data_IF_741120996329
#
_entry.id   IF_741120996329
#
_cell.length_a   1.000
_cell.length_b   1.000
_cell.length_c   1.000
_cell.angle_alpha   90.00
_cell.angle_beta   90.00
_cell.angle_gamma   90.00
#
_symmetry.space_group_name_H-M   'P 1'
#
loop_
_entity.id
_entity.type
_entity.pdbx_description
1 polymer ?
2 water ?
#
# COMPACT_ATOMS: atom_id res chain seq x y z
N UNK A 19 -2.05 16.46 -6.14
CA UNK A 19 -3.07 16.44 -5.04
C UNK A 19 -4.46 16.39 -5.62
N UNK A 20 -4.69 17.27 -6.61
CA UNK A 20 -5.83 17.24 -7.51
C UNK A 20 -6.26 15.82 -7.91
N UNK A 21 -5.35 15.12 -8.62
CA UNK A 21 -5.55 13.78 -9.16
C UNK A 21 -5.79 12.75 -8.06
N UNK A 22 -4.91 12.78 -7.05
CA UNK A 22 -5.00 11.96 -5.85
C UNK A 22 -6.40 11.87 -5.21
N UNK A 23 -7.06 13.02 -5.02
CA UNK A 23 -8.45 13.09 -4.46
C UNK A 23 -9.54 12.52 -5.38
N UNK A 24 -9.35 12.71 -6.68
CA UNK A 24 -10.32 12.23 -7.68
C UNK A 24 -10.51 10.71 -7.59
N UNK A 25 -9.36 10.02 -7.58
CA UNK A 25 -9.29 8.58 -7.57
C UNK A 25 -9.95 8.06 -6.28
N UNK A 26 -9.60 8.69 -5.16
CA UNK A 26 -10.03 8.29 -3.82
C UNK A 26 -11.53 8.28 -3.62
N UNK A 27 -12.21 9.36 -4.03
CA UNK A 27 -13.68 9.47 -3.88
C UNK A 27 -14.37 8.42 -4.72
N UNK A 28 -13.98 8.24 -5.98
CA UNK A 28 -14.59 7.15 -6.80
C UNK A 28 -14.38 5.75 -6.18
N UNK A 29 -13.14 5.50 -5.72
CA UNK A 29 -12.81 4.21 -5.09
C UNK A 29 -13.75 3.88 -3.92
N UNK A 30 -13.96 4.85 -3.04
CA UNK A 30 -14.86 4.65 -1.88
C UNK A 30 -16.31 4.51 -2.32
N UNK A 31 -16.81 5.50 -3.06
CA UNK A 31 -18.22 5.51 -3.54
C UNK A 31 -18.59 4.22 -4.27
N UNK A 32 -17.71 3.76 -5.17
CA UNK A 32 -18.04 2.52 -5.92
C UNK A 32 -17.88 1.22 -5.18
N UNK A 33 -17.04 1.19 -4.12
CA UNK A 33 -16.65 -0.10 -3.49
C UNK A 33 -17.01 -0.27 -2.03
N UNK A 34 -17.23 0.81 -1.31
CA UNK A 34 -17.60 0.69 0.09
C UNK A 34 -19.08 0.40 0.17
N UNK A 35 -19.42 -0.78 0.67
CA UNK A 35 -20.81 -1.25 0.73
C UNK A 35 -21.33 -1.09 2.16
N UNK A 36 -22.06 0.00 2.38
CA UNK A 36 -22.63 0.32 3.68
C UNK A 36 -23.49 -0.82 4.25
N UNK A 37 -24.03 -1.68 3.40
CA UNK A 37 -24.79 -2.85 3.89
C UNK A 37 -23.91 -4.03 4.31
N UNK A 38 -22.77 -4.18 3.65
CA UNK A 38 -21.93 -5.35 3.86
C UNK A 38 -20.68 -5.10 4.72
N UNK A 39 -20.15 -3.88 4.67
CA UNK A 39 -18.79 -3.62 5.17
C UNK A 39 -18.82 -2.85 6.48
N UNK A 40 -18.11 -3.37 7.47
CA UNK A 40 -18.03 -2.76 8.77
C UNK A 40 -16.58 -2.54 9.18
N UNK A 41 -15.69 -3.46 8.79
CA UNK A 41 -14.27 -3.38 9.18
C UNK A 41 -13.49 -2.92 7.99
N UNK A 42 -12.91 -1.72 8.07
CA UNK A 42 -12.33 -1.07 6.91
C UNK A 42 -10.82 -0.84 7.16
N UNK A 43 -9.98 -1.32 6.27
CA UNK A 43 -8.54 -1.08 6.32
C UNK A 43 -8.22 0.26 5.71
N UNK A 44 -7.48 1.10 6.44
CA UNK A 44 -7.13 2.43 5.91
C UNK A 44 -5.61 2.48 5.81
N UNK A 45 -5.12 2.77 4.59
CA UNK A 45 -3.71 2.57 4.30
C UNK A 45 -2.82 3.76 4.64
N UNK A 46 -1.51 3.63 4.33
CA UNK A 46 -0.53 4.67 4.71
C UNK A 46 -0.25 5.72 3.63
N UNK A 47 -1.03 5.69 2.54
CA UNK A 47 -1.06 6.72 1.46
C UNK A 47 -0.86 8.21 1.82
N UNK A 48 -0.38 8.97 0.83
CA UNK A 48 -0.55 10.42 0.77
C UNK A 48 -1.71 10.74 -0.18
N UNK A 49 -2.32 9.67 -0.70
CA UNK A 49 -3.50 9.70 -1.61
C UNK A 49 -4.71 9.19 -0.81
N UNK A 50 -4.42 8.35 0.18
CA UNK A 50 -5.45 7.81 1.03
C UNK A 50 -6.09 8.96 1.86
N UNK A 51 -5.30 10.03 2.09
CA UNK A 51 -5.81 11.20 2.78
C UNK A 51 -7.22 11.45 2.36
N UNK A 52 -7.45 11.37 1.05
CA UNK A 52 -8.74 11.67 0.48
C UNK A 52 -9.71 10.49 0.58
N UNK A 53 -9.19 9.30 0.84
CA UNK A 53 -10.05 8.14 1.15
C UNK A 53 -10.69 8.34 2.54
N UNK A 54 -9.85 8.60 3.55
CA UNK A 54 -10.29 8.83 4.92
C UNK A 54 -11.21 10.04 4.95
N UNK A 55 -10.86 11.06 4.17
CA UNK A 55 -11.68 12.23 4.00
C UNK A 55 -13.03 11.91 3.45
N UNK A 56 -13.07 11.12 2.39
CA UNK A 56 -14.35 10.73 1.84
C UNK A 56 -15.20 9.96 2.85
N UNK A 57 -14.60 8.95 3.49
CA UNK A 57 -15.31 8.15 4.49
C UNK A 57 -15.84 9.08 5.62
N UNK A 58 -14.97 9.95 6.15
CA UNK A 58 -15.34 10.99 7.12
C UNK A 58 -16.56 11.81 6.67
N UNK A 59 -16.58 12.19 5.39
CA UNK A 59 -17.72 12.94 4.87
C UNK A 59 -19.04 12.22 5.01
N UNK A 60 -19.04 10.89 4.88
CA UNK A 60 -20.28 10.11 4.98
C UNK A 60 -20.81 10.12 6.40
N UNK A 61 -19.89 10.33 7.33
CA UNK A 61 -20.20 10.36 8.77
C UNK A 61 -20.80 11.71 9.12
N UNK A 62 -20.47 12.73 8.35
CA UNK A 62 -21.08 14.06 8.50
C UNK A 62 -22.42 14.16 7.82
N UNK A 63 -22.87 13.07 7.19
CA UNK A 63 -24.12 13.05 6.45
C UNK A 63 -25.22 12.39 7.29
N UNK A 64 -26.32 13.11 7.61
CA UNK A 64 -27.37 12.53 8.45
C UNK A 64 -27.92 11.23 7.90
N UNK A 65 -27.82 11.08 6.58
CA UNK A 65 -28.29 9.83 5.95
C UNK A 65 -27.43 8.60 6.37
N UNK A 66 -26.11 8.80 6.50
CA UNK A 66 -25.17 7.68 6.68
C UNK A 66 -24.48 7.63 8.05
N UNK A 67 -24.58 8.73 8.79
CA UNK A 67 -23.99 8.88 10.14
C UNK A 67 -24.16 7.65 11.02
N UNK A 68 -25.37 7.08 11.06
CA UNK A 68 -25.60 5.99 11.97
C UNK A 68 -24.84 4.73 11.57
N UNK A 69 -24.88 4.39 10.28
CA UNK A 69 -24.11 3.25 9.76
C UNK A 69 -22.57 3.55 9.81
N UNK A 70 -22.16 4.75 9.38
CA UNK A 70 -20.73 5.09 9.32
C UNK A 70 -20.09 5.23 10.73
N UNK A 71 -20.93 5.58 11.72
CA UNK A 71 -20.56 5.63 13.15
C UNK A 71 -20.03 4.31 13.66
N UNK A 72 -20.54 3.26 13.05
CA UNK A 72 -20.23 1.89 13.46
C UNK A 72 -19.07 1.25 12.67
N UNK A 73 -18.58 1.93 11.64
CA UNK A 73 -17.42 1.45 10.92
C UNK A 73 -16.29 1.38 11.95
N UNK A 74 -15.48 0.32 11.87
CA UNK A 74 -14.21 0.25 12.61
C UNK A 74 -13.05 0.21 11.62
N UNK A 75 -12.15 1.16 11.78
CA UNK A 75 -11.11 1.45 10.82
C UNK A 75 -9.79 0.94 11.37
N UNK A 76 -9.08 0.16 10.55
CA UNK A 76 -7.87 -0.56 11.00
C UNK A 76 -6.71 0.17 10.33
N UNK A 77 -5.74 0.67 11.13
CA UNK A 77 -4.68 1.46 10.52
C UNK A 77 -3.49 0.59 10.02
N UNK A 78 -2.66 1.20 9.17
CA UNK A 78 -1.47 0.52 8.65
C UNK A 78 -0.17 1.21 9.18
N UNK A 79 -0.35 2.14 10.12
CA UNK A 79 0.70 2.67 11.00
C UNK A 79 0.27 4.05 11.45
N UNK A 80 1.24 4.94 11.68
CA UNK A 80 0.96 6.20 12.35
C UNK A 80 0.23 7.28 11.60
N UNK A 81 0.56 7.53 10.31
CA UNK A 81 -0.20 8.55 9.54
C UNK A 81 -1.64 8.12 9.34
N UNK A 82 -1.76 6.82 9.07
CA UNK A 82 -3.02 6.12 8.88
C UNK A 82 -3.83 6.24 10.16
N UNK A 83 -3.27 5.84 11.30
CA UNK A 83 -3.95 5.98 12.60
C UNK A 83 -4.44 7.42 12.77
N UNK A 84 -3.56 8.35 12.46
CA UNK A 84 -3.91 9.74 12.46
C UNK A 84 -5.03 10.19 11.55
N UNK A 85 -5.02 9.72 10.30
CA UNK A 85 -6.04 10.07 9.34
C UNK A 85 -7.45 9.63 9.79
N UNK A 86 -7.48 8.46 10.44
CA UNK A 86 -8.71 7.86 10.99
C UNK A 86 -9.24 8.77 12.10
N UNK A 87 -8.38 9.09 13.05
CA UNK A 87 -8.83 9.83 14.25
C UNK A 87 -9.22 11.22 13.87
N UNK A 88 -8.41 11.84 13.02
CA UNK A 88 -8.66 13.20 12.63
C UNK A 88 -9.95 13.32 11.77
N UNK A 89 -10.37 12.22 11.16
CA UNK A 89 -11.63 12.20 10.43
C UNK A 89 -12.80 11.74 11.29
N UNK A 90 -12.53 11.57 12.59
CA UNK A 90 -13.51 11.17 13.63
C UNK A 90 -14.08 9.79 13.45
N UNK A 91 -13.32 8.88 12.84
CA UNK A 91 -13.81 7.51 12.59
C UNK A 91 -13.36 6.68 13.75
N UNK A 92 -14.07 5.59 14.04
CA UNK A 92 -13.64 4.68 15.09
C UNK A 92 -12.37 3.95 14.69
N UNK A 93 -11.45 3.86 15.64
CA UNK A 93 -10.14 3.27 15.42
C UNK A 93 -10.11 1.88 16.07
N UNK A 94 -9.79 0.87 15.28
CA UNK A 94 -9.66 -0.49 15.84
C UNK A 94 -8.25 -1.02 15.63
N UNK A 95 -7.96 -2.19 16.16
CA UNK A 95 -6.67 -2.82 15.88
C UNK A 95 -6.87 -4.10 15.10
N UNK A 96 -5.91 -4.41 14.23
CA UNK A 96 -5.97 -5.65 13.48
C UNK A 96 -6.02 -6.91 14.33
N UNK A 97 -5.47 -6.84 15.56
CA UNK A 97 -5.44 -7.97 16.44
C UNK A 97 -6.86 -8.29 16.94
N UNK A 98 -7.63 -7.23 17.19
CA UNK A 98 -8.98 -7.39 17.70
C UNK A 98 -9.94 -7.64 16.51
N UNK A 99 -9.67 -6.99 15.38
CA UNK A 99 -10.47 -7.17 14.16
C UNK A 99 -9.70 -7.82 13.01
N UNK A 100 -9.37 -9.13 13.12
CA UNK A 100 -8.48 -9.75 12.13
C UNK A 100 -9.12 -10.00 10.75
N UNK A 101 -10.44 -10.03 10.69
CA UNK A 101 -11.10 -10.25 9.40
C UNK A 101 -11.58 -8.91 8.88
N UNK A 102 -10.87 -8.35 7.90
CA UNK A 102 -11.19 -7.01 7.43
C UNK A 102 -12.14 -7.14 6.21
N UNK A 103 -13.16 -6.31 6.13
CA UNK A 103 -14.13 -6.38 5.01
C UNK A 103 -13.56 -5.77 3.72
N UNK A 104 -13.02 -4.56 3.84
CA UNK A 104 -12.47 -3.87 2.67
C UNK A 104 -11.31 -3.01 3.14
N UNK A 105 -10.23 -2.95 2.36
CA UNK A 105 -9.06 -2.07 2.64
C UNK A 105 -8.76 -1.21 1.45
N UNK A 106 -8.38 0.04 1.71
CA UNK A 106 -7.93 1.01 0.71
C UNK A 106 -6.51 1.40 1.01
N UNK A 107 -5.65 1.49 -0.01
CA UNK A 107 -4.27 1.94 0.21
C UNK A 107 -3.71 2.47 -1.10
N UNK A 108 -2.58 3.15 -0.98
CA UNK A 108 -1.81 3.61 -2.13
C UNK A 108 -0.83 2.57 -2.63
N UNK A 109 -0.03 2.97 -3.61
CA UNK A 109 0.98 2.07 -4.17
C UNK A 109 2.06 2.95 -4.78
N UNK A 110 3.30 2.43 -4.78
CA UNK A 110 4.35 3.14 -5.46
C UNK A 110 4.37 2.83 -6.96
N UNK A 111 3.92 1.66 -7.35
CA UNK A 111 3.73 1.34 -8.77
C UNK A 111 2.79 0.18 -8.88
N UNK A 112 2.04 0.13 -9.98
CA UNK A 112 1.07 -0.93 -10.25
C UNK A 112 1.33 -1.43 -11.68
N UNK A 113 1.37 -2.74 -11.83
CA UNK A 113 1.57 -3.33 -13.14
C UNK A 113 0.25 -3.78 -13.77
N UNK A 114 0.34 -4.38 -14.96
CA UNK A 114 -0.82 -4.64 -15.78
C UNK A 114 -1.69 -5.74 -15.17
N UNK A 115 -1.08 -6.51 -14.26
CA UNK A 115 -1.77 -7.58 -13.56
C UNK A 115 -2.14 -7.18 -12.13
N UNK A 116 -2.08 -5.88 -11.83
CA UNK A 116 -2.41 -5.37 -10.49
C UNK A 116 -1.51 -6.00 -9.41
N UNK A 117 -0.25 -6.28 -9.79
CA UNK A 117 0.80 -6.53 -8.82
C UNK A 117 1.37 -5.14 -8.50
N UNK A 118 1.79 -4.97 -7.24
CA UNK A 118 2.18 -3.66 -6.71
C UNK A 118 3.59 -3.65 -6.17
N UNK A 119 4.26 -2.51 -6.31
CA UNK A 119 5.35 -2.15 -5.43
C UNK A 119 4.79 -1.18 -4.38
N UNK A 120 5.04 -1.49 -3.10
CA UNK A 120 4.69 -0.60 -1.97
C UNK A 120 5.88 -0.50 -1.01
N UNK A 121 5.88 0.50 -0.13
CA UNK A 121 6.91 0.59 0.92
C UNK A 121 7.74 1.84 0.77
N UNK A 122 7.41 2.69 -0.21
CA UNK A 122 8.11 3.98 -0.33
C UNK A 122 8.11 4.75 0.98
N UNK A 123 7.02 4.63 1.77
CA UNK A 123 7.00 5.22 3.14
C UNK A 123 7.47 4.34 4.31
N UNK A 124 8.07 3.19 4.00
CA UNK A 124 8.62 2.27 5.01
C UNK A 124 7.58 1.58 5.90
N UNK A 125 6.33 1.61 5.47
CA UNK A 125 5.23 0.98 6.20
C UNK A 125 4.68 -0.27 5.53
N UNK A 126 5.48 -0.92 4.68
CA UNK A 126 4.97 -2.05 3.88
C UNK A 126 4.47 -3.22 4.73
N UNK A 127 5.07 -3.43 5.90
CA UNK A 127 4.67 -4.61 6.64
C UNK A 127 3.19 -4.56 7.10
N UNK A 128 2.85 -3.51 7.83
CA UNK A 128 1.51 -3.37 8.39
C UNK A 128 0.53 -3.10 7.26
N UNK A 129 0.98 -2.45 6.17
CA UNK A 129 0.17 -2.33 4.95
C UNK A 129 -0.26 -3.68 4.39
N UNK A 130 0.70 -4.61 4.32
CA UNK A 130 0.40 -5.96 3.80
C UNK A 130 -0.40 -6.83 4.77
N UNK A 131 -0.09 -6.70 6.07
CA UNK A 131 -0.80 -7.47 7.10
C UNK A 131 -2.31 -7.11 6.99
N UNK A 132 -2.58 -5.83 6.87
CA UNK A 132 -3.96 -5.32 6.70
C UNK A 132 -4.56 -5.73 5.34
N UNK A 133 -3.88 -5.42 4.23
CA UNK A 133 -4.46 -5.66 2.91
C UNK A 133 -4.73 -7.14 2.60
N UNK A 134 -3.85 -8.03 3.06
CA UNK A 134 -4.03 -9.44 2.89
C UNK A 134 -4.96 -10.03 3.96
N UNK A 135 -5.40 -9.22 4.93
CA UNK A 135 -6.43 -9.69 5.85
C UNK A 135 -7.86 -9.28 5.36
N UNK A 136 -7.92 -8.59 4.21
CA UNK A 136 -9.15 -7.97 3.74
C UNK A 136 -9.81 -8.85 2.67
N UNK A 137 -11.15 -8.92 2.66
CA UNK A 137 -11.84 -9.64 1.58
C UNK A 137 -11.62 -8.96 0.25
N UNK A 138 -11.63 -7.63 0.26
CA UNK A 138 -11.42 -6.80 -0.91
C UNK A 138 -10.35 -5.76 -0.62
N UNK A 139 -9.43 -5.60 -1.57
CA UNK A 139 -8.35 -4.63 -1.46
C UNK A 139 -8.37 -3.68 -2.66
N UNK A 140 -8.47 -2.39 -2.39
CA UNK A 140 -8.55 -1.40 -3.46
C UNK A 140 -7.40 -0.43 -3.40
N UNK A 141 -6.72 -0.25 -4.53
CA UNK A 141 -5.62 0.69 -4.60
C UNK A 141 -6.06 2.01 -5.18
N UNK A 142 -5.53 3.09 -4.63
CA UNK A 142 -5.87 4.42 -5.09
C UNK A 142 -4.56 5.15 -5.33
N UNK A 143 -4.41 5.78 -6.49
CA UNK A 143 -3.15 6.38 -6.85
C UNK A 143 -3.35 7.47 -7.88
N UNK A 144 -2.30 8.26 -8.08
CA UNK A 144 -2.31 9.11 -9.27
C UNK A 144 -1.72 8.34 -10.47
N UNK A 145 -2.03 8.83 -11.66
CA UNK A 145 -1.82 8.10 -12.91
C UNK A 145 -0.37 7.74 -13.16
N UNK A 146 0.57 8.46 -12.54
CA UNK A 146 2.00 8.16 -12.72
C UNK A 146 2.34 6.76 -12.20
N UNK A 147 1.53 6.26 -11.26
CA UNK A 147 1.75 4.91 -10.66
C UNK A 147 1.46 3.74 -11.60
N UNK A 148 0.76 4.03 -12.70
CA UNK A 148 0.30 3.00 -13.59
C UNK A 148 1.39 2.72 -14.61
N UNK A 149 2.09 1.60 -14.45
CA UNK A 149 3.14 1.22 -15.39
C UNK A 149 2.56 0.85 -16.80
N UNK A 150 3.25 1.29 -17.90
CA UNK A 150 2.95 0.70 -19.22
C UNK A 150 2.83 -0.83 -19.20
N UNK A 151 3.66 -1.53 -18.43
CA UNK A 151 3.51 -2.99 -18.35
C UNK A 151 3.99 -3.64 -17.02
N UNK A 152 5.26 -3.40 -16.70
CA UNK A 152 5.97 -4.08 -15.61
C UNK A 152 6.24 -3.18 -14.42
N UNK A 153 6.23 -3.79 -13.26
CA UNK A 153 6.79 -3.18 -12.08
C UNK A 153 8.25 -2.85 -12.38
N UNK A 154 8.70 -1.73 -11.83
CA UNK A 154 10.09 -1.31 -11.93
C UNK A 154 10.37 -0.45 -13.17
N UNK A 155 9.30 -0.06 -13.84
CA UNK A 155 9.41 0.76 -15.04
C UNK A 155 9.59 2.24 -14.67
N UNK A 156 8.62 2.82 -13.97
CA UNK A 156 8.74 4.22 -13.54
C UNK A 156 9.16 4.42 -12.07
N UNK A 157 8.97 3.41 -11.24
CA UNK A 157 9.48 3.44 -9.85
C UNK A 157 10.85 2.81 -9.96
N UNK A 158 11.88 3.63 -9.80
CA UNK A 158 13.24 3.23 -10.15
C UNK A 158 14.06 3.02 -8.92
N UNK A 159 13.45 3.26 -7.76
CA UNK A 159 14.15 3.30 -6.51
C UNK A 159 14.34 1.91 -5.85
N UNK A 160 13.67 0.89 -6.36
CA UNK A 160 13.90 -0.44 -5.85
C UNK A 160 12.64 -0.93 -5.15
N UNK A 161 12.58 -2.23 -4.97
CA UNK A 161 11.59 -2.90 -4.14
C UNK A 161 12.04 -2.67 -2.69
N UNK A 162 11.15 -2.06 -1.88
CA UNK A 162 11.45 -1.99 -0.46
C UNK A 162 11.32 -3.35 0.17
N UNK A 163 12.24 -3.66 1.07
CA UNK A 163 12.29 -4.96 1.73
C UNK A 163 12.53 -4.66 3.20
N UNK A 164 11.65 -5.16 4.07
CA UNK A 164 11.88 -4.97 5.51
C UNK A 164 12.71 -6.11 6.03
N UNK A 165 13.75 -5.76 6.80
CA UNK A 165 14.72 -6.75 7.27
C UNK A 165 15.05 -6.64 8.79
N UNK A 166 15.44 -7.75 9.39
CA UNK A 166 15.93 -7.72 10.79
C UNK A 166 17.23 -6.89 10.80
N UNK A 167 17.36 -5.95 11.74
CA UNK A 167 18.53 -5.10 11.63
C UNK A 167 19.92 -5.73 11.59
N UNK A 168 20.16 -6.79 12.35
CA UNK A 168 21.48 -7.45 12.35
C UNK A 168 21.82 -8.15 11.02
N UNK A 169 20.83 -8.27 10.13
CA UNK A 169 21.00 -9.04 8.91
C UNK A 169 21.32 -8.19 7.66
N UNK A 170 21.56 -6.88 7.81
CA UNK A 170 21.59 -6.06 6.61
C UNK A 170 22.75 -6.43 5.68
N UNK A 171 23.89 -6.86 6.23
CA UNK A 171 25.02 -7.32 5.36
C UNK A 171 24.69 -8.60 4.64
N UNK A 172 24.19 -9.59 5.39
CA UNK A 172 23.79 -10.88 4.85
C UNK A 172 22.73 -10.69 3.75
N UNK A 173 21.69 -9.88 4.04
CA UNK A 173 20.58 -9.78 3.10
C UNK A 173 21.07 -9.09 1.81
N UNK A 174 21.85 -8.03 1.96
CA UNK A 174 22.44 -7.38 0.81
C UNK A 174 23.29 -8.36 -0.02
N UNK A 175 24.14 -9.14 0.68
CA UNK A 175 24.92 -10.17 -0.01
C UNK A 175 24.07 -11.14 -0.78
N UNK A 176 22.97 -11.64 -0.15
CA UNK A 176 22.11 -12.62 -0.82
C UNK A 176 21.37 -12.03 -2.02
N UNK A 177 20.89 -10.80 -1.84
CA UNK A 177 20.13 -10.15 -2.91
C UNK A 177 21.00 -9.97 -4.16
N UNK A 178 22.25 -9.53 -3.94
CA UNK A 178 23.26 -9.35 -5.03
C UNK A 178 23.73 -10.70 -5.60
N UNK A 179 24.12 -11.62 -4.71
CA UNK A 179 24.81 -12.85 -5.12
C UNK A 179 23.82 -13.94 -5.54
N UNK A 180 22.72 -14.10 -4.81
CA UNK A 180 21.75 -15.14 -5.18
C UNK A 180 20.68 -14.67 -6.12
N UNK A 181 20.21 -13.43 -5.96
CA UNK A 181 19.02 -13.01 -6.71
C UNK A 181 19.35 -12.03 -7.81
N UNK A 182 20.62 -11.63 -7.86
CA UNK A 182 21.15 -10.82 -8.98
C UNK A 182 20.53 -9.43 -9.05
N UNK A 183 20.31 -8.86 -7.87
CA UNK A 183 19.79 -7.51 -7.78
C UNK A 183 20.77 -6.59 -8.49
N UNK A 184 20.25 -5.53 -9.10
CA UNK A 184 21.08 -4.53 -9.76
C UNK A 184 21.65 -3.47 -8.83
N UNK A 185 20.98 -3.20 -7.73
CA UNK A 185 21.45 -2.20 -6.80
C UNK A 185 20.73 -2.46 -5.49
N UNK A 186 21.48 -2.36 -4.38
CA UNK A 186 20.97 -2.64 -3.04
C UNK A 186 21.50 -1.63 -2.05
N UNK A 187 20.59 -0.90 -1.40
CA UNK A 187 20.93 0.06 -0.39
C UNK A 187 20.06 -0.10 0.85
N UNK A 188 20.67 0.07 2.01
CA UNK A 188 19.94 0.15 3.24
C UNK A 188 19.45 1.60 3.27
N UNK A 189 18.13 1.79 3.38
CA UNK A 189 17.58 3.15 3.36
C UNK A 189 18.04 3.91 4.60
N UNK A 190 18.54 5.15 4.37
CA UNK A 190 18.97 6.05 5.41
C UNK A 190 17.86 7.05 5.74
N UNK A 191 17.90 7.66 6.92
CA UNK A 191 16.77 8.49 7.36
C UNK A 191 16.78 9.97 6.95
N UNK A 192 17.79 10.40 6.18
CA UNK A 192 17.82 11.79 5.64
C UNK A 192 18.12 12.78 6.74
N UNK A 193 17.58 14.00 6.67
CA UNK A 193 17.82 14.99 7.77
C UNK A 193 17.11 14.65 9.10
N UNK A 194 15.98 13.95 9.04
CA UNK A 194 15.21 13.58 10.25
C UNK A 194 15.97 12.58 11.16
N UNK A 195 16.80 11.73 10.57
CA UNK A 195 17.51 10.70 11.34
C UNK A 195 18.81 10.27 10.66
N UNK A 196 19.92 10.44 11.37
CA UNK A 196 21.23 9.97 10.91
C UNK A 196 21.26 8.44 11.00
N UNK A 197 21.77 7.85 9.93
CA UNK A 197 21.77 6.41 9.78
C UNK A 197 20.50 5.78 9.23
N UNK A 198 20.35 4.47 9.42
CA UNK A 198 19.28 3.70 8.78
C UNK A 198 17.89 4.06 9.27
N UNK A 199 16.92 4.12 8.36
CA UNK A 199 15.49 4.19 8.74
C UNK A 199 15.20 2.96 9.65
N UNK A 200 14.49 3.20 10.75
CA UNK A 200 13.92 2.13 11.57
C UNK A 200 12.39 2.20 11.37
N UNK A 201 11.76 1.06 11.09
CA UNK A 201 10.34 1.05 10.84
C UNK A 201 9.55 1.07 12.13
N UNK A 202 8.22 1.13 11.98
CA UNK A 202 7.30 1.01 13.11
C UNK A 202 7.43 -0.36 13.80
N UNK A 203 7.94 -1.35 13.06
CA UNK A 203 8.20 -2.68 13.67
C UNK A 203 9.64 -2.90 14.06
N UNK A 204 10.41 -1.80 14.21
CA UNK A 204 11.80 -1.87 14.71
C UNK A 204 12.77 -2.53 13.79
N UNK A 205 12.47 -2.50 12.48
CA UNK A 205 13.29 -3.15 11.45
C UNK A 205 14.00 -2.12 10.57
N UNK A 206 14.94 -2.58 9.78
CA UNK A 206 15.53 -1.75 8.70
C UNK A 206 14.78 -1.94 7.37
N UNK A 207 15.06 -1.07 6.40
CA UNK A 207 14.53 -1.17 5.04
C UNK A 207 15.69 -1.25 4.04
N UNK A 208 15.67 -2.26 3.18
CA UNK A 208 16.54 -2.24 2.02
C UNK A 208 15.70 -1.89 0.79
N UNK A 209 16.22 -1.00 -0.04
CA UNK A 209 15.60 -0.74 -1.35
C UNK A 209 16.45 -1.46 -2.39
N UNK A 210 15.86 -2.46 -3.06
CA UNK A 210 16.61 -3.31 -3.98
C UNK A 210 16.12 -3.15 -5.41
N UNK A 211 16.96 -2.58 -6.27
CA UNK A 211 16.62 -2.45 -7.70
C UNK A 211 16.80 -3.79 -8.42
N UNK A 212 15.70 -4.31 -8.94
CA UNK A 212 15.73 -5.49 -9.78
C UNK A 212 15.41 -5.20 -11.27
N UNK A 213 15.51 -3.93 -11.67
CA UNK A 213 15.08 -3.51 -13.01
C UNK A 213 13.57 -3.67 -13.18
N UNK A 214 13.11 -3.89 -14.42
CA UNK A 214 11.71 -4.21 -14.66
C UNK A 214 11.48 -5.66 -14.33
N UNK A 215 10.44 -5.92 -13.55
CA UNK A 215 10.24 -7.24 -12.96
C UNK A 215 9.19 -7.99 -13.78
N UNK A 216 9.61 -9.02 -14.50
CA UNK A 216 8.65 -9.78 -15.30
C UNK A 216 7.86 -10.84 -14.52
N UNK A 217 8.41 -11.38 -13.43
CA UNK A 217 7.67 -12.39 -12.64
C UNK A 217 7.73 -11.97 -11.17
N UNK A 218 6.93 -10.95 -10.82
CA UNK A 218 6.94 -10.48 -9.42
C UNK A 218 6.56 -11.50 -8.35
N UNK A 219 5.63 -12.41 -8.66
CA UNK A 219 5.25 -13.55 -7.81
C UNK A 219 6.49 -14.41 -7.48
N UNK A 220 7.30 -14.75 -8.48
CA UNK A 220 8.50 -15.56 -8.26
C UNK A 220 9.52 -14.79 -7.43
N UNK A 221 9.75 -13.53 -7.82
CA UNK A 221 10.67 -12.63 -7.14
C UNK A 221 10.27 -12.48 -5.65
N UNK A 222 9.00 -12.22 -5.39
CA UNK A 222 8.57 -12.08 -3.99
C UNK A 222 8.95 -13.31 -3.17
N UNK A 223 8.65 -14.51 -3.67
CA UNK A 223 8.91 -15.72 -2.89
C UNK A 223 10.38 -15.88 -2.61
N UNK A 224 11.21 -15.59 -3.60
CA UNK A 224 12.65 -15.72 -3.44
C UNK A 224 13.20 -14.79 -2.37
N UNK A 225 12.75 -13.55 -2.37
CA UNK A 225 13.22 -12.58 -1.36
C UNK A 225 12.70 -12.99 0.02
N UNK A 226 11.42 -13.38 0.08
CA UNK A 226 10.74 -13.70 1.35
C UNK A 226 11.40 -14.89 2.05
N UNK A 227 11.98 -15.84 1.29
CA UNK A 227 12.63 -17.00 1.88
C UNK A 227 14.01 -16.68 2.46
N UNK A 228 14.53 -15.50 2.16
CA UNK A 228 15.87 -15.19 2.66
C UNK A 228 15.94 -15.02 4.19
N UNK A 229 17.06 -15.46 4.79
CA UNK A 229 17.38 -15.21 6.21
C UNK A 229 17.62 -13.70 6.43
N UNK A 230 16.77 -13.07 7.26
CA UNK A 230 16.86 -11.60 7.54
C UNK A 230 15.67 -10.86 6.98
N UNK A 231 15.03 -11.43 5.95
CA UNK A 231 13.90 -10.75 5.33
C UNK A 231 12.66 -10.95 6.16
N UNK A 232 12.05 -9.85 6.58
CA UNK A 232 10.76 -9.87 7.30
C UNK A 232 9.54 -9.89 6.32
N UNK A 233 9.53 -8.93 5.39
CA UNK A 233 8.46 -8.87 4.41
C UNK A 233 8.95 -8.05 3.21
N UNK A 234 8.35 -8.26 2.04
CA UNK A 234 8.70 -7.50 0.83
C UNK A 234 7.63 -6.45 0.49
N UNK A 235 8.04 -5.40 -0.23
CA UNK A 235 7.09 -4.44 -0.81
C UNK A 235 6.39 -4.92 -2.06
N UNK A 236 6.45 -6.22 -2.38
CA UNK A 236 5.73 -6.79 -3.53
C UNK A 236 4.41 -7.37 -3.08
N UNK A 237 3.30 -6.76 -3.51
CA UNK A 237 1.97 -7.20 -3.11
C UNK A 237 1.38 -7.96 -4.29
N UNK A 238 1.15 -9.26 -4.10
CA UNK A 238 0.95 -10.14 -5.21
C UNK A 238 -0.44 -10.77 -5.14
N UNK A 239 -1.23 -10.68 -6.22
CA UNK A 239 -2.58 -11.29 -6.25
C UNK A 239 -3.43 -10.83 -5.04
N UNK A 240 -3.41 -9.52 -4.79
CA UNK A 240 -4.03 -8.96 -3.57
C UNK A 240 -5.02 -7.91 -4.00
N UNK A 241 -4.56 -6.91 -4.77
CA UNK A 241 -5.42 -5.83 -5.23
C UNK A 241 -6.44 -6.37 -6.23
N UNK A 242 -7.72 -6.06 -6.01
CA UNK A 242 -8.77 -6.41 -6.98
C UNK A 242 -9.03 -5.28 -7.97
N UNK A 243 -8.73 -4.01 -7.61
CA UNK A 243 -8.86 -2.87 -8.53
C UNK A 243 -7.87 -1.82 -8.12
N UNK A 244 -7.51 -0.94 -9.05
CA UNK A 244 -6.71 0.24 -8.80
C UNK A 244 -7.31 1.42 -9.53
N UNK A 245 -7.49 2.52 -8.79
CA UNK A 245 -8.00 3.76 -9.33
C UNK A 245 -6.86 4.75 -9.49
N UNK A 246 -6.78 5.38 -10.67
CA UNK A 246 -5.73 6.32 -10.97
C UNK A 246 -6.31 7.67 -11.35
N UNK A 247 -5.94 8.67 -10.57
CA UNK A 247 -6.33 10.05 -10.82
C UNK A 247 -5.46 10.74 -11.85
N UNK A 248 -6.11 11.46 -12.75
CA UNK A 248 -5.46 12.45 -13.62
C UNK A 248 -5.71 13.87 -13.12
N UNK A 249 -4.76 14.76 -13.40
CA UNK A 249 -4.88 16.19 -13.04
C UNK A 249 -6.18 16.78 -13.61
N UNK A 250 -6.46 16.39 -14.87
CA UNK A 250 -7.61 16.80 -15.65
C UNK A 250 -8.94 16.32 -15.07
N UNK A 251 -8.91 15.86 -13.82
CA UNK A 251 -10.11 15.43 -13.09
C UNK A 251 -10.59 14.01 -13.40
N UNK A 252 -10.21 13.49 -14.57
CA UNK A 252 -10.57 12.11 -14.99
C UNK A 252 -9.92 11.01 -14.11
N UNK A 253 -10.52 9.82 -14.13
CA UNK A 253 -10.10 8.68 -13.32
C UNK A 253 -10.13 7.41 -14.14
N UNK A 254 -8.99 6.74 -14.22
CA UNK A 254 -8.89 5.45 -14.90
C UNK A 254 -8.85 4.31 -13.87
N UNK A 255 -9.42 3.17 -14.25
CA UNK A 255 -9.53 2.03 -13.36
C UNK A 255 -8.91 0.81 -14.03
N UNK A 256 -8.05 0.11 -13.30
CA UNK A 256 -7.55 -1.19 -13.74
C UNK A 256 -8.19 -2.29 -12.90
N UNK A 257 -8.68 -3.31 -13.57
CA UNK A 257 -9.28 -4.44 -12.90
C UNK A 257 -8.53 -5.68 -13.29
N UNK A 258 -8.95 -6.81 -12.73
CA UNK A 258 -8.35 -8.11 -13.07
C UNK A 258 -8.49 -8.46 -14.57
N UNK A 259 -7.62 -9.34 -15.04
CA UNK A 259 -7.65 -9.85 -16.43
C UNK A 259 -7.39 -8.77 -17.49
N UNK A 260 -6.53 -7.80 -17.15
CA UNK A 260 -6.11 -6.76 -18.10
C UNK A 260 -7.25 -5.81 -18.52
N UNK A 261 -8.37 -5.84 -17.82
CA UNK A 261 -9.49 -4.93 -18.13
C UNK A 261 -9.34 -3.56 -17.49
N UNK A 262 -9.40 -2.53 -18.33
CA UNK A 262 -9.19 -1.15 -17.90
C UNK A 262 -10.24 -0.24 -18.54
N UNK A 263 -10.68 0.77 -17.79
CA UNK A 263 -11.68 1.71 -18.26
C UNK A 263 -11.59 3.04 -17.55
N UNK A 264 -12.32 4.02 -18.04
CA UNK A 264 -12.43 5.33 -17.38
C UNK A 264 -13.59 5.36 -16.42
#
# INVERSE_FOLDING_TARGET
>A
MAAGVPKIDALESLGNPLEDAKRAAAYRAVDENLKFDDHKIIGIGSGSTVVYVAERIGQYLHDPKFYEVASKFICIPTGFQSRNLILDNKLQLGSIEQYPRIDIAFDGADEVDENLQLIKGGGACLFQEKLVSTSAKTFIVVADSRKKSPKHLGKNWRQGVPIEIVPSSYVRVKNDLLEQLHAEKVDIRQGGSAKAGPVVTDNNNFIIDADFGEISDPRKLHREIKLLVGVVETGLFIDNASKAYFGNSDGSVEVTEKHHHHHH
#
